data_IF_573130724832
#
_entry.id   IF_573130724832
#
_cell.length_a   1.000
_cell.length_b   1.000
_cell.length_c   1.000
_cell.angle_alpha   90.00
_cell.angle_beta   90.00
_cell.angle_gamma   90.00
#
_symmetry.space_group_name_H-M   'P 1'
#
loop_
_entity.id
_entity.type
_entity.pdbx_description
1 polymer ?
#
# COMPACT_ATOMS: atom_id res chain seq x y z
N UNK A 1 -25.02 8.83 -20.38
CA UNK A 1 -24.81 7.94 -21.07
C UNK A 1 -25.77 7.22 -22.20
N UNK A 2 -25.35 7.23 -23.13
CA UNK A 2 -26.29 6.91 -24.51
C UNK A 2 -26.46 5.50 -24.37
N UNK A 3 -27.57 5.38 -24.22
CA UNK A 3 -28.06 4.09 -24.28
C UNK A 3 -27.94 3.12 -25.35
N UNK A 4 -26.65 2.22 -24.72
CA UNK A 4 -26.39 1.01 -25.97
C UNK A 4 -28.04 0.74 -26.61
N UNK A 5 -27.77 0.63 -27.52
CA UNK A 5 -29.12 -0.05 -27.94
C UNK A 5 -28.85 -1.47 -28.09
N UNK A 6 -29.95 -2.45 -27.38
CA UNK A 6 -29.55 -3.61 -27.71
C UNK A 6 -29.55 -4.55 -29.01
N UNK A 7 -28.35 -4.49 -29.17
CA UNK A 7 -27.86 -5.15 -30.76
C UNK A 7 -28.01 -6.46 -30.58
N UNK A 8 -28.77 -7.38 -31.63
CA UNK A 8 -28.76 -8.68 -31.39
C UNK A 8 -27.77 -8.90 -32.47
N UNK A 9 -27.00 -9.98 -31.80
CA UNK A 9 -26.07 -11.16 -31.66
C UNK A 9 -26.12 -11.60 -33.09
N UNK A 10 -27.67 -12.43 -33.79
CA UNK A 10 -27.76 -12.72 -34.91
C UNK A 10 -27.68 -11.84 -36.27
N UNK A 11 -27.97 -10.49 -35.83
CA UNK A 11 -27.62 -9.61 -37.06
C UNK A 11 -26.02 -8.75 -37.12
N UNK A 12 -25.75 -9.08 -36.47
CA UNK A 12 -23.69 -8.40 -36.52
C UNK A 12 -23.00 -9.30 -37.59
N UNK A 13 -22.00 -8.36 -38.17
CA UNK A 13 -20.97 -9.13 -38.98
C UNK A 13 -19.51 -9.70 -38.30
N UNK A 14 -19.46 -11.26 -38.28
CA UNK A 14 -18.32 -11.35 -37.35
C UNK A 14 -17.07 -11.57 -38.29
N UNK A 15 -16.26 -10.63 -38.23
CA UNK A 15 -14.56 -10.96 -38.80
C UNK A 15 -13.73 -11.13 -37.90
N UNK A 16 -12.48 -12.03 -38.56
CA UNK A 16 -11.23 -11.86 -37.53
C UNK A 16 -10.03 -11.08 -38.95
N UNK A 17 -8.83 -10.69 -38.22
CA UNK A 17 -7.99 -10.29 -38.99
C UNK A 17 -6.93 -11.03 -39.35
N UNK A 18 -6.78 -11.82 -40.55
CA UNK A 18 -5.36 -12.16 -40.57
C UNK A 18 -4.29 -11.70 -41.46
N UNK A 19 -2.85 -12.38 -41.23
CA UNK A 19 -1.86 -11.97 -41.70
C UNK A 19 -1.75 -12.23 -43.35
N UNK A 20 -1.40 -11.32 -44.04
CA UNK A 20 -1.41 -12.25 -45.20
C UNK A 20 -0.43 -12.65 -46.13
N UNK A 21 0.84 -12.18 -44.89
CA UNK A 21 2.01 -12.55 -45.43
C UNK A 21 2.99 -11.79 -46.50
N UNK A 22 2.09 -11.06 -47.06
CA UNK A 22 2.12 -10.10 -48.09
C UNK A 22 2.78 -8.66 -47.39
N UNK A 23 4.21 -7.94 -47.67
CA UNK A 23 4.34 -6.76 -46.95
C UNK A 23 4.51 -5.64 -48.01
N UNK A 24 3.83 -4.95 -47.47
CA UNK A 24 3.90 -3.26 -48.78
C UNK A 24 4.40 -2.34 -47.77
N UNK A 25 5.92 -2.00 -48.73
CA UNK A 25 6.50 -0.35 -48.40
C UNK A 25 5.22 0.59 -47.70
N UNK A 26 5.27 1.41 -46.65
CA UNK A 26 4.93 2.30 -46.66
C UNK A 26 5.43 3.34 -45.81
N UNK A 27 5.45 4.64 -46.49
CA UNK A 27 6.36 5.40 -46.32
C UNK A 27 5.47 6.27 -45.20
N UNK A 28 6.19 6.62 -43.75
CA UNK A 28 5.79 7.76 -43.33
C UNK A 28 6.63 8.86 -43.55
N UNK A 29 6.25 10.47 -42.99
CA UNK A 29 7.28 11.48 -43.11
C UNK A 29 7.36 11.79 -41.72
N UNK A 30 8.03 11.63 -41.15
CA UNK A 30 8.18 11.90 -39.81
C UNK A 30 8.97 13.15 -39.56
N UNK A 31 9.29 14.00 -38.75
CA UNK A 31 9.94 14.87 -38.46
C UNK A 31 11.35 14.33 -37.64
N UNK A 32 12.77 14.38 -38.24
CA UNK A 32 13.72 14.35 -37.67
C UNK A 32 14.63 15.53 -37.03
N UNK A 33 14.54 16.32 -36.47
CA UNK A 33 15.48 17.69 -36.18
C UNK A 33 14.70 18.16 -36.95
N UNK A 34 13.83 18.70 -37.30
CA UNK A 34 13.01 19.92 -37.37
C UNK A 34 12.86 19.78 -39.28
N UNK A 35 13.56 18.46 -39.77
CA UNK A 35 13.47 17.96 -41.11
C UNK A 35 12.12 16.64 -41.35
N UNK A 36 12.21 16.89 -42.72
CA UNK A 36 10.85 16.03 -42.93
C UNK A 36 11.51 14.59 -43.25
N UNK A 37 11.16 13.64 -42.97
CA UNK A 37 12.52 12.36 -43.06
C UNK A 37 11.18 11.45 -43.31
N UNK A 38 11.65 10.89 -44.73
CA UNK A 38 11.13 10.03 -45.31
C UNK A 38 11.02 8.95 -44.57
N UNK A 39 10.14 8.13 -43.87
CA UNK A 39 10.77 6.71 -43.67
C UNK A 39 9.92 5.58 -44.16
N UNK A 40 10.43 4.56 -44.77
CA UNK A 40 10.11 3.81 -45.98
C UNK A 40 10.12 2.45 -44.45
N UNK A 41 8.82 2.00 -44.48
CA UNK A 41 8.93 0.49 -43.17
C UNK A 41 7.70 -0.55 -44.18
N UNK A 42 8.47 -1.84 -44.33
CA UNK A 42 7.41 -2.79 -44.33
C UNK A 42 6.03 -3.16 -43.36
N UNK A 43 5.15 -3.14 -44.01
CA UNK A 43 3.81 -3.20 -43.28
C UNK A 43 3.48 -4.52 -43.67
N UNK A 44 2.68 -5.23 -42.89
CA UNK A 44 1.92 -7.03 -43.35
C UNK A 44 0.87 -6.01 -43.80
N UNK A 45 0.20 -7.05 -44.75
CA UNK A 45 -1.45 -6.64 -44.96
C UNK A 45 -2.04 -7.13 -44.77
N UNK A 46 -3.29 -7.19 -44.15
CA UNK A 46 -3.81 -7.38 -43.12
C UNK A 46 -5.28 -7.62 -43.90
N UNK A 47 -5.90 -8.96 -43.79
CA UNK A 47 -7.11 -9.07 -44.30
C UNK A 47 -8.39 -9.72 -43.85
N UNK A 48 -9.69 -9.04 -43.87
CA UNK A 48 -11.02 -9.59 -43.27
C UNK A 48 -11.38 -10.84 -43.25
N UNK A 49 -11.22 -12.02 -42.72
CA UNK A 49 -12.27 -13.19 -42.93
C UNK A 49 -13.53 -12.98 -42.22
N UNK A 50 -14.48 -13.49 -42.82
CA UNK A 50 -15.84 -12.97 -42.20
C UNK A 50 -16.22 -14.68 -42.02
N UNK A 51 -17.25 -14.43 -40.46
CA UNK A 51 -17.74 -15.60 -40.20
C UNK A 51 -19.31 -15.21 -40.04
N UNK A 52 -20.15 -16.46 -39.92
CA UNK A 52 -21.65 -16.35 -39.73
C UNK A 52 -21.81 -16.32 -38.39
N UNK A 53 -23.06 -15.98 -37.76
CA UNK A 53 -23.36 -16.36 -36.86
C UNK A 53 -23.45 -17.36 -35.76
N UNK A 54 -23.71 -18.42 -36.92
CA UNK A 54 -23.53 -20.30 -36.65
C UNK A 54 -21.89 -20.32 -36.25
N UNK A 55 -20.87 -20.28 -36.70
CA UNK A 55 -20.22 -20.15 -36.99
C UNK A 55 -18.96 -19.78 -35.59
N UNK A 56 -19.88 -18.43 -34.89
CA UNK A 56 -19.52 -17.79 -33.82
C UNK A 56 -20.30 -18.71 -32.57
N UNK A 57 -21.29 -19.27 -32.82
CA UNK A 57 -21.95 -20.04 -31.97
C UNK A 57 -21.19 -21.66 -32.07
N UNK A 58 -21.11 -22.01 -32.87
CA UNK A 58 -20.75 -23.52 -32.78
C UNK A 58 -19.12 -23.54 -32.28
N UNK A 59 -18.10 -22.31 -32.21
CA UNK A 59 -16.63 -22.25 -31.59
C UNK A 59 -17.07 -22.79 -30.32
N UNK A 60 -16.82 -23.66 -29.76
CA UNK A 60 -16.44 -24.19 -27.96
C UNK A 60 -15.37 -24.34 -28.06
N UNK A 61 -14.58 -23.60 -27.27
CA UNK A 61 -12.87 -23.55 -26.95
C UNK A 61 -12.42 -25.16 -25.84
N UNK A 62 -13.27 -25.08 -25.74
CA UNK A 62 -13.12 -26.51 -24.89
C UNK A 62 -12.98 -27.61 -25.48
N UNK A 63 -12.97 -27.82 -27.01
CA UNK A 63 -12.89 -28.61 -28.03
C UNK A 63 -11.29 -28.74 -28.40
N UNK A 64 -11.16 -27.24 -28.11
CA UNK A 64 -9.74 -27.34 -28.80
C UNK A 64 -8.65 -27.77 -27.58
N UNK A 65 -8.21 -28.98 -28.09
CA UNK A 65 -7.14 -29.98 -26.65
C UNK A 65 -7.67 -30.73 -25.95
N UNK A 66 -6.72 -31.40 -25.02
CA UNK A 66 -7.05 -32.40 -24.01
C UNK A 66 -7.59 -31.32 -22.94
N UNK A 67 -8.89 -30.81 -22.22
CA UNK A 67 -9.21 -30.51 -20.92
C UNK A 67 -8.68 -31.09 -19.80
N UNK A 68 -8.03 -30.99 -18.88
CA UNK A 68 -8.13 -31.23 -17.18
C UNK A 68 -9.74 -31.77 -16.76
N UNK A 69 -9.72 -32.81 -16.07
CA UNK A 69 -10.61 -32.96 -16.02
C UNK A 69 -11.12 -32.78 -14.39
N UNK A 70 -11.73 -31.53 -13.93
CA UNK A 70 -11.47 -30.80 -12.92
C UNK A 70 -12.71 -31.16 -11.63
N UNK A 71 -12.09 -31.86 -10.63
CA UNK A 71 -12.74 -31.74 -9.24
C UNK A 71 -12.61 -30.17 -8.39
N UNK A 72 -13.48 -29.72 -7.77
CA UNK A 72 -13.54 -28.47 -7.16
C UNK A 72 -12.26 -27.88 -6.76
N UNK A 73 -11.22 -28.69 -6.40
CA UNK A 73 -9.78 -28.83 -5.25
C UNK A 73 -9.06 -27.81 -6.55
N UNK A 74 -9.35 -27.35 -5.95
CA UNK A 74 -7.48 -26.05 -6.40
C UNK A 74 -8.09 -24.81 -7.28
N UNK A 75 -9.55 -24.02 -7.19
CA UNK A 75 -9.58 -22.89 -7.59
C UNK A 75 -9.43 -22.29 -6.78
N UNK A 76 -9.34 -20.33 -6.52
CA UNK A 76 -8.99 -19.28 -5.81
C UNK A 76 -10.50 -18.27 -6.76
N UNK A 77 -10.79 -18.04 -5.31
CA UNK A 77 -11.91 -16.94 -5.67
C UNK A 77 -11.55 -15.67 -5.46
N UNK A 78 -11.59 -14.80 -6.28
CA UNK A 78 -10.94 -13.47 -6.61
C UNK A 78 -11.95 -12.71 -6.83
N UNK A 79 -11.76 -11.39 -5.89
CA UNK A 79 -13.47 -10.35 -5.83
C UNK A 79 -13.16 -9.67 -6.83
N UNK A 80 -14.21 -9.16 -7.73
CA UNK A 80 -14.27 -8.39 -9.02
C UNK A 80 -13.76 -7.02 -8.62
N UNK A 81 -13.89 -6.73 -7.40
CA UNK A 81 -13.82 -5.48 -7.09
C UNK A 81 -12.41 -5.32 -6.44
N UNK A 82 -11.90 -6.43 -6.78
CA UNK A 82 -10.33 -6.25 -6.35
C UNK A 82 -9.62 -6.07 -7.47
N UNK A 83 -10.07 -6.72 -8.63
CA UNK A 83 -9.35 -6.98 -10.35
C UNK A 83 -9.63 -5.63 -10.60
N UNK A 84 -10.89 -4.83 -10.82
CA UNK A 84 -11.43 -3.82 -11.31
C UNK A 84 -10.66 -2.43 -10.99
N UNK A 85 -10.60 -2.19 -9.52
CA UNK A 85 -10.64 -1.46 -8.68
C UNK A 85 -8.68 -1.40 -8.48
N UNK A 86 -8.57 -2.29 -7.53
CA UNK A 86 -7.16 -2.34 -6.84
C UNK A 86 -5.82 -2.57 -8.34
N UNK A 87 -6.86 -3.43 -9.20
CA UNK A 87 -5.79 -3.63 -10.55
C UNK A 87 -5.40 -2.57 -11.21
N UNK A 88 -6.48 -1.61 -11.28
CA UNK A 88 -6.13 -0.21 -11.73
C UNK A 88 -4.58 0.63 -11.13
N UNK A 89 -5.20 0.41 -9.72
CA UNK A 89 -4.35 0.99 -8.70
C UNK A 89 -2.59 0.67 -7.84
N UNK A 90 -2.60 -1.05 -8.39
CA UNK A 90 -1.44 -1.18 -8.00
C UNK A 90 -0.67 -2.23 -9.35
N UNK A 91 -1.43 -1.97 -10.43
CA UNK A 91 -0.94 -2.83 -11.82
C UNK A 91 -1.12 -4.22 -11.89
N UNK A 92 -1.56 -4.94 -13.05
CA UNK A 92 -1.59 -5.98 -12.81
C UNK A 92 -0.56 -6.94 -12.71
N UNK A 93 0.13 -6.81 -12.48
CA UNK A 93 1.29 -7.45 -12.09
C UNK A 93 1.87 -7.71 -10.74
N UNK A 94 1.25 -7.00 -9.28
CA UNK A 94 1.05 -6.93 -8.50
C UNK A 94 -0.24 -7.33 -7.94
N UNK A 95 -1.19 -7.24 -8.69
CA UNK A 95 -2.72 -8.17 -8.66
C UNK A 95 -2.69 -9.47 -8.60
N UNK A 96 -1.79 -10.07 -10.24
CA UNK A 96 -1.14 -11.16 -10.27
C UNK A 96 -0.49 -11.69 -8.73
N UNK A 97 0.58 -11.27 -8.64
CA UNK A 97 1.14 -11.66 -7.39
C UNK A 97 0.49 -11.72 -6.39
N UNK A 98 -0.48 -10.98 -5.66
CA UNK A 98 -1.52 -10.95 -4.70
C UNK A 98 -2.21 -12.58 -4.71
N UNK A 99 -2.77 -12.85 -6.17
CA UNK A 99 -3.42 -13.88 -6.64
C UNK A 99 -2.31 -15.17 -6.60
N UNK A 100 -1.51 -15.18 -6.26
CA UNK A 100 -0.09 -15.82 -6.02
C UNK A 100 -0.02 -16.16 -4.73
N UNK A 101 0.01 -15.11 -3.89
CA UNK A 101 -0.01 -15.45 -2.27
C UNK A 101 -0.98 -16.19 -1.88
N UNK A 102 -2.36 -15.28 -2.22
CA UNK A 102 -3.66 -16.16 -1.79
C UNK A 102 -4.08 -17.64 -2.24
N UNK A 103 -2.92 -18.05 -3.32
CA UNK A 103 -3.01 -19.22 -4.07
C UNK A 103 -2.37 -20.48 -2.67
N UNK A 104 -0.87 -19.77 -2.21
CA UNK A 104 -0.61 -20.51 -0.87
C UNK A 104 -0.99 -20.55 0.30
N UNK A 105 -1.98 -19.21 1.05
CA UNK A 105 -2.76 -19.39 1.92
C UNK A 105 -4.11 -20.78 1.88
N UNK A 106 -3.18 -22.14 2.57
CA UNK A 106 -4.61 -23.12 2.13
C UNK A 106 -5.22 -23.10 3.42
N UNK A 107 -6.74 -22.98 3.19
CA UNK A 107 -7.85 -23.34 4.08
C UNK A 107 -8.22 -22.19 4.85
N UNK A 108 -8.31 -21.70 6.04
CA UNK A 108 -8.11 -20.65 7.06
C UNK A 108 -6.92 -20.02 7.73
N UNK A 109 -6.20 -20.30 6.69
CA UNK A 109 -4.97 -19.51 7.09
C UNK A 109 -4.87 -18.01 6.43
N UNK A 110 -4.06 -17.04 6.90
CA UNK A 110 -4.12 -15.78 6.30
C UNK A 110 -2.69 -15.47 6.24
N UNK A 111 -2.03 -16.28 6.12
CA UNK A 111 -0.49 -16.59 5.98
C UNK A 111 -0.04 -17.22 5.23
N UNK A 112 1.81 -17.19 4.41
CA UNK A 112 2.18 -18.31 3.65
C UNK A 112 3.77 -18.00 3.57
N UNK A 113 4.10 -19.23 3.22
CA UNK A 113 5.50 -19.32 3.20
C UNK A 113 6.11 -19.58 1.51
N UNK A 114 5.91 -18.37 0.74
CA UNK A 114 6.30 -18.75 -0.43
C UNK A 114 7.65 -19.28 -1.13
N UNK A 115 7.74 -20.00 -2.05
CA UNK A 115 9.06 -19.75 -2.61
C UNK A 115 8.93 -18.79 -3.77
N UNK A 116 9.56 -17.68 -3.64
CA UNK A 116 9.61 -17.04 -4.20
C UNK A 116 10.25 -16.78 -5.46
N UNK A 117 12.02 -17.21 -6.11
CA UNK A 117 12.01 -17.82 -7.43
C UNK A 117 10.72 -18.53 -8.12
N UNK A 118 10.13 -19.19 -7.37
CA UNK A 118 9.19 -20.37 -8.40
C UNK A 118 7.74 -19.40 -8.49
N UNK A 119 7.68 -18.10 -7.93
CA UNK A 119 6.32 -17.21 -7.91
C UNK A 119 6.99 -16.12 -9.05
N UNK A 120 8.40 -15.88 -8.82
CA UNK A 120 9.00 -15.28 -9.89
C UNK A 120 9.20 -16.04 -11.78
N UNK A 121 9.37 -17.10 -11.51
CA UNK A 121 9.48 -18.16 -12.61
C UNK A 121 8.41 -18.52 -13.69
N UNK A 122 6.55 -18.50 -12.80
CA UNK A 122 5.56 -18.54 -12.85
C UNK A 122 4.94 -17.43 -13.81
N UNK A 123 5.56 -16.12 -13.37
CA UNK A 123 4.88 -14.65 -13.52
C UNK A 123 5.90 -13.96 -14.65
N UNK A 124 7.00 -14.80 -14.63
CA UNK A 124 8.24 -14.55 -16.03
C UNK A 124 8.51 -13.45 -15.30
N UNK A 125 8.86 -13.08 -14.44
CA UNK A 125 9.96 -11.86 -13.90
C UNK A 125 10.87 -11.53 -12.78
N UNK A 126 11.85 -11.62 -12.95
CA UNK A 126 13.23 -11.22 -11.75
C UNK A 126 12.69 -11.22 -10.56
N UNK A 127 13.15 -12.39 -9.61
CA UNK A 127 13.07 -11.67 -8.42
C UNK A 127 13.04 -10.93 -7.36
N UNK A 128 13.79 -9.74 -8.37
CA UNK A 128 14.28 -8.67 -7.68
C UNK A 128 13.11 -8.10 -8.44
N UNK A 129 12.46 -7.82 -9.31
CA UNK A 129 11.12 -7.24 -9.42
C UNK A 129 9.64 -7.65 -8.94
N UNK A 130 9.92 -8.97 -8.51
CA UNK A 130 8.77 -9.31 -7.60
C UNK A 130 8.74 -8.91 -6.26
N UNK A 131 10.16 -8.73 -5.65
CA UNK A 131 10.11 -7.93 -4.55
C UNK A 131 9.52 -6.31 -4.34
N UNK A 132 9.86 -5.27 -5.24
CA UNK A 132 9.26 -4.08 -5.55
C UNK A 132 7.83 -4.48 -5.87
N UNK A 133 6.96 -5.55 -6.49
CA UNK A 133 5.49 -5.48 -6.28
C UNK A 133 4.84 -5.70 -5.03
N UNK A 134 6.55 -6.86 -4.41
CA UNK A 134 6.15 -7.26 -2.53
C UNK A 134 5.45 -5.84 -2.01
N UNK A 135 6.67 -4.82 -2.20
CA UNK A 135 6.85 -3.50 -1.52
C UNK A 135 5.58 -2.86 -1.82
N UNK A 136 4.81 -3.07 -2.83
CA UNK A 136 3.47 -2.22 -3.45
C UNK A 136 2.71 -2.96 -2.39
N UNK A 137 2.07 -4.38 -2.59
CA UNK A 137 1.52 -5.27 -1.94
C UNK A 137 1.18 -4.74 -0.46
N UNK A 138 2.86 -4.43 0.14
CA UNK A 138 2.59 -4.08 1.79
C UNK A 138 2.29 -2.74 2.02
N UNK A 139 2.22 -1.89 0.98
CA UNK A 139 2.46 -0.62 1.18
C UNK A 139 0.82 0.12 1.23
N UNK A 140 -0.03 -0.82 0.53
CA UNK A 140 -1.41 -0.87 0.06
C UNK A 140 -1.97 -1.86 1.31
N UNK A 141 -1.54 -2.51 2.41
CA UNK A 141 -1.92 -2.83 3.11
C UNK A 141 -2.08 -4.08 2.82
N UNK A 142 -1.88 -5.20 1.73
CA UNK A 142 -2.21 -6.06 1.27
C UNK A 142 -1.51 -7.55 1.87
N UNK A 143 -0.18 -6.93 2.09
CA UNK A 143 0.59 -8.18 3.09
C UNK A 143 1.52 -7.20 4.10
N UNK A 144 2.36 -8.29 4.85
CA UNK A 144 3.11 -7.98 6.03
C UNK A 144 4.06 -8.76 6.29
N UNK A 145 5.29 -8.61 5.86
CA UNK A 145 6.28 -9.53 6.15
C UNK A 145 7.41 -9.99 7.81
N UNK A 146 7.32 -10.97 7.97
CA UNK A 146 7.91 -11.14 8.99
C UNK A 146 9.59 -12.20 8.72
N UNK A 147 10.59 -11.40 9.20
CA UNK A 147 11.44 -12.48 9.56
C UNK A 147 11.35 -13.42 10.62
N UNK A 148 11.93 -14.41 10.09
CA UNK A 148 12.30 -15.38 11.61
C UNK A 148 13.51 -16.07 11.29
N UNK A 149 13.48 -15.95 12.89
CA UNK A 149 14.77 -16.96 13.61
C UNK A 149 14.65 -17.79 14.19
N UNK A 150 15.52 -18.60 14.43
CA UNK A 150 15.42 -20.01 14.92
C UNK A 150 16.31 -19.60 16.32
N UNK A 151 15.91 -19.96 17.04
CA UNK A 151 16.44 -19.82 18.89
C UNK A 151 17.29 -20.94 19.06
N UNK A 152 16.76 -22.19 18.61
CA UNK A 152 17.84 -23.29 18.21
C UNK A 152 18.76 -23.81 18.04
N UNK A 153 19.12 -22.77 16.69
CA UNK A 153 20.33 -22.89 16.04
C UNK A 153 20.72 -20.99 16.45
N UNK A 154 20.68 -20.95 17.63
CA UNK A 154 21.59 -19.83 17.71
C UNK A 154 20.90 -18.17 17.05
N UNK A 155 19.81 -17.99 16.74
CA UNK A 155 18.95 -17.02 16.62
C UNK A 155 19.01 -16.83 14.52
N UNK A 156 19.70 -18.03 14.02
CA UNK A 156 19.70 -18.26 12.54
C UNK A 156 18.71 -17.78 12.06
N UNK A 157 18.67 -16.59 11.12
CA UNK A 157 17.73 -16.02 10.19
C UNK A 157 17.28 -17.82 9.33
N UNK A 158 15.72 -17.74 9.19
CA UNK A 158 15.42 -19.44 9.28
C UNK A 158 14.54 -18.81 7.68
N UNK A 159 13.65 -17.78 7.43
CA UNK A 159 13.20 -17.40 6.25
C UNK A 159 12.07 -15.93 6.53
N UNK A 160 11.18 -15.87 5.96
CA UNK A 160 10.33 -15.14 5.94
C UNK A 160 8.83 -15.38 5.95
N UNK A 161 7.85 -15.31 6.51
CA UNK A 161 6.98 -15.53 6.59
C UNK A 161 5.99 -14.47 6.14
N UNK A 162 4.96 -14.47 5.22
CA UNK A 162 4.16 -13.31 5.00
C UNK A 162 2.50 -13.39 5.69
N UNK A 163 1.94 -12.43 5.80
CA UNK A 163 0.89 -12.10 6.57
C UNK A 163 0.27 -11.71 5.04
N UNK A 164 -1.28 -12.65 4.77
CA UNK A 164 -1.61 -11.99 3.36
C UNK A 164 -2.99 -11.62 4.05
N UNK A 165 -3.60 -10.20 3.61
CA UNK A 165 -5.16 -9.82 3.96
C UNK A 165 -6.45 -10.99 3.15
N UNK A 166 -7.09 -10.94 3.82
CA UNK A 166 -8.27 -11.57 3.23
C UNK A 166 -9.51 -11.46 3.14
N UNK A 167 -9.64 -9.98 3.14
CA UNK A 167 -10.59 -8.72 2.78
C UNK A 167 -10.12 -8.18 2.18
N UNK A 168 -10.50 -7.96 0.97
CA UNK A 168 -10.42 -6.38 0.09
C UNK A 168 -11.58 -5.10 0.25
N UNK A 169 -10.09 -4.67 1.37
CA UNK A 169 -10.44 -2.95 1.29
C UNK A 169 -10.99 -2.10 -0.07
N UNK A 170 -11.80 -1.78 0.63
CA UNK A 170 -12.65 0.10 -0.37
C UNK A 170 -11.25 0.80 -0.39
N UNK A 171 -11.36 1.28 -1.50
CA UNK A 171 -10.61 2.07 -2.50
C UNK A 171 -10.70 3.43 -1.52
N UNK A 172 -9.65 4.41 -0.66
CA UNK A 172 -10.24 5.83 -0.29
C UNK A 172 -10.54 6.70 -1.41
N UNK A 173 -11.11 7.68 -1.00
CA UNK A 173 -11.25 9.10 -2.04
C UNK A 173 -10.35 9.48 -2.79
N UNK A 174 -9.07 9.71 -1.76
CA UNK A 174 -7.84 9.99 -2.61
C UNK A 174 -7.14 9.07 -3.98
N UNK A 175 -7.30 7.60 -3.57
CA UNK A 175 -7.23 6.37 -4.30
C UNK A 175 -8.09 6.25 -5.63
N UNK A 176 -9.84 6.70 -5.47
CA UNK A 176 -10.31 6.87 -6.43
C UNK A 176 -10.18 8.47 -7.03
N UNK A 177 -9.98 9.07 -7.02
CA UNK A 177 -9.51 10.20 -7.08
C UNK A 177 -8.17 10.18 -8.37
N UNK A 178 -7.32 9.57 -8.41
CA UNK A 178 -6.21 9.41 -8.81
C UNK A 178 -6.16 8.00 -10.25
N UNK A 179 -7.58 7.68 -10.12
CA UNK A 179 -8.18 6.42 -10.98
C UNK A 179 -8.26 7.41 -12.33
N UNK A 180 -8.25 6.42 -13.68
CA UNK A 180 -9.24 7.40 -15.11
C UNK A 180 -10.29 7.44 -14.26
N UNK A 181 -11.22 8.46 -14.98
CA UNK A 181 -12.55 9.23 -14.90
C UNK A 181 -13.58 8.03 -15.29
N UNK A 182 -13.07 6.95 -16.44
CA UNK A 182 -13.95 6.08 -16.64
C UNK A 182 -14.35 4.63 -15.17
N UNK A 183 -13.13 4.67 -14.13
CA UNK A 183 -13.03 3.58 -13.35
C UNK A 183 -13.71 4.34 -12.49
N UNK A 184 -13.41 5.89 -12.35
CA UNK A 184 -13.87 6.28 -10.55
C UNK A 184 -15.27 6.37 -11.06
N UNK A 185 -16.20 6.64 -12.34
CA UNK A 185 -17.74 6.31 -12.48
C UNK A 185 -18.47 5.06 -12.01
N UNK A 186 -17.20 3.60 -12.65
CA UNK A 186 -17.61 2.69 -12.55
C UNK A 186 -17.48 2.08 -11.10
N UNK A 187 -16.11 3.18 -10.11
CA UNK A 187 -16.80 2.67 -8.74
C UNK A 187 -17.54 3.13 -7.87
N UNK A 188 -17.91 4.28 -8.49
CA UNK A 188 -19.00 4.99 -7.66
C UNK A 188 -20.48 4.29 -8.00
N UNK A 189 -20.44 3.65 -8.98
CA UNK A 189 -22.00 3.11 -9.46
C UNK A 189 -21.62 1.75 -8.66
N UNK A 190 -20.68 0.88 -8.29
CA UNK A 190 -20.44 -0.54 -7.37
C UNK A 190 -20.65 -0.17 -6.13
N UNK A 191 -20.26 1.65 -6.00
CA UNK A 191 -20.14 1.81 -4.12
C UNK A 191 -22.02 2.20 -4.31
N UNK A 192 -22.39 2.57 -4.70
CA UNK A 192 -24.06 3.10 -4.94
C UNK A 192 -25.17 1.46 -4.84
N UNK A 193 -24.26 0.62 -5.56
CA UNK A 193 -25.12 -0.71 -5.29
C UNK A 193 -24.68 -1.54 -4.03
N UNK A 194 -23.86 -1.29 -3.81
CA UNK A 194 -23.62 -2.00 -2.32
C UNK A 194 -23.89 -0.87 -1.35
N UNK A 195 -23.86 0.07 -1.36
CA UNK A 195 -24.72 1.05 -0.71
C UNK A 195 -26.15 0.76 0.15
N UNK A 196 -26.67 0.67 -0.90
CA UNK A 196 -28.30 0.47 -0.84
C UNK A 196 -28.40 -0.96 -0.03
N UNK A 197 -27.39 -1.48 0.01
CA UNK A 197 -27.53 -2.73 0.62
C UNK A 197 -26.78 -2.56 2.27
N UNK A 198 -25.68 -2.27 1.77
CA UNK A 198 -25.02 -1.52 3.96
C UNK A 198 -24.38 -0.29 3.76
N UNK A 199 -24.74 -0.42 4.85
CA UNK A 199 -24.59 1.34 5.18
C UNK A 199 -22.93 2.04 5.47
N UNK A 200 -22.29 1.63 4.54
CA UNK A 200 -20.79 1.77 4.70
C UNK A 200 -20.14 2.79 4.33
N UNK A 201 -19.52 4.01 5.00
CA UNK A 201 -19.07 5.21 5.23
C UNK A 201 -17.53 5.19 3.97
N UNK A 202 -17.11 5.73 3.37
CA UNK A 202 -15.95 6.07 2.64
C UNK A 202 -14.38 6.92 3.50
N UNK A 203 -14.06 6.09 3.95
CA UNK A 203 -12.90 7.06 4.26
C UNK A 203 -11.93 8.22 3.52
N UNK A 204 -11.57 9.43 3.93
CA UNK A 204 -10.84 10.54 2.57
C UNK A 204 -9.38 9.56 2.45
N UNK A 205 -8.91 9.09 3.44
CA UNK A 205 -7.46 8.55 2.74
C UNK A 205 -7.01 7.60 3.62
N UNK A 206 -6.73 6.20 3.04
CA UNK A 206 -6.02 5.19 3.86
C UNK A 206 -4.37 5.46 4.56
N UNK A 207 -3.96 5.26 5.45
CA UNK A 207 -2.67 5.38 6.06
C UNK A 207 -2.47 4.20 6.75
N UNK A 208 -2.36 3.18 6.04
CA UNK A 208 -1.77 1.47 6.16
C UNK A 208 -0.38 1.75 7.36
N UNK A 209 0.29 2.70 6.75
CA UNK A 209 1.76 2.98 7.62
C UNK A 209 1.27 3.06 8.74
N UNK A 210 0.35 3.50 9.18
CA UNK A 210 -0.22 4.28 10.91
C UNK A 210 -0.68 2.92 12.00
N UNK A 211 -1.13 1.61 11.07
CA UNK A 211 -1.73 0.55 11.90
C UNK A 211 -0.25 -0.17 11.41
N UNK A 212 0.57 -0.09 10.42
CA UNK A 212 2.28 -0.79 11.06
C UNK A 212 3.09 -0.38 11.87
N UNK A 213 2.88 0.79 11.97
CA UNK A 213 3.83 1.89 13.05
C UNK A 213 3.65 1.43 14.40
N UNK A 214 2.16 1.30 14.51
CA UNK A 214 1.43 0.87 15.57
C UNK A 214 1.89 -0.77 16.33
N UNK A 215 1.74 -1.32 15.09
CA UNK A 215 2.45 -2.74 15.46
C UNK A 215 4.02 -3.09 15.71
N UNK A 216 4.91 -2.04 15.04
CA UNK A 216 6.16 -1.61 15.31
C UNK A 216 6.19 -1.09 16.91
N UNK A 217 5.75 -0.26 17.26
CA UNK A 217 5.80 0.28 18.34
C UNK A 217 5.36 -0.75 19.29
N UNK A 218 4.82 -1.49 18.97
CA UNK A 218 4.99 -3.16 20.31
C UNK A 218 6.05 -4.00 19.80
N UNK A 219 7.10 -3.30 18.99
CA UNK A 219 8.27 -4.58 19.18
C UNK A 219 9.44 -3.88 19.60
N UNK A 220 9.85 -4.79 20.71
CA UNK A 220 11.26 -4.50 21.00
C UNK A 220 12.12 -4.09 19.77
N UNK A 221 13.01 -3.03 19.53
CA UNK A 221 14.34 -2.79 19.29
C UNK A 221 15.40 -3.98 19.20
N UNK A 222 16.22 -4.36 18.26
CA UNK A 222 17.09 -5.39 18.57
C UNK A 222 18.52 -4.72 19.07
N UNK A 223 19.43 -4.91 19.10
CA UNK A 223 20.77 -4.23 19.52
C UNK A 223 20.81 -4.16 17.56
N UNK A 224 21.75 -2.87 17.59
CA UNK A 224 22.43 -2.28 16.44
C UNK A 224 23.31 -3.47 15.48
N UNK A 225 23.56 -3.61 14.43
CA UNK A 225 24.27 -4.89 13.61
C UNK A 225 25.82 -4.13 13.89
N UNK A 226 25.69 -2.75 14.07
CA UNK A 226 27.11 -1.87 13.67
C UNK A 226 27.43 -1.38 15.06
N UNK A 227 28.56 -1.43 15.96
CA UNK A 227 29.16 -0.70 16.82
C UNK A 227 29.20 0.74 16.46
N UNK A 228 28.57 1.62 16.74
CA UNK A 228 28.68 2.84 16.69
C UNK A 228 29.54 3.60 17.70
N UNK A 229 30.32 4.24 17.07
CA UNK A 229 31.34 4.94 18.05
C UNK A 229 30.31 6.20 18.89
N UNK A 230 31.23 6.42 19.88
CA UNK A 230 30.12 7.52 20.95
C UNK A 230 29.68 8.87 19.98
N UNK A 231 30.25 9.51 18.71
CA UNK A 231 29.74 10.33 18.17
C UNK A 231 28.87 9.96 17.27
N UNK A 232 28.79 8.73 16.68
CA UNK A 232 27.90 8.47 15.60
C UNK A 232 26.53 8.04 16.31
N UNK A 233 26.86 7.47 17.83
CA UNK A 233 25.24 6.87 18.51
C UNK A 233 24.71 8.61 18.67
N UNK A 234 25.32 9.75 18.81
CA UNK A 234 24.66 11.01 18.75
C UNK A 234 24.63 10.98 17.62
N UNK A 235 25.15 11.27 16.39
CA UNK A 235 24.29 11.58 15.46
C UNK A 235 23.60 10.47 14.90
N UNK A 236 23.36 9.19 15.30
CA UNK A 236 21.99 8.42 14.73
C UNK A 236 21.10 8.87 15.59
N UNK A 237 21.00 8.94 16.85
CA UNK A 237 20.27 9.40 17.81
C UNK A 237 19.50 10.39 17.33
N UNK A 238 20.58 11.52 16.99
CA UNK A 238 19.59 13.01 16.20
C UNK A 238 18.96 12.64 15.12
N UNK A 239 19.41 11.95 14.31
CA UNK A 239 18.80 11.60 12.49
C UNK A 239 17.47 10.72 13.11
N UNK A 240 17.38 9.72 13.91
CA UNK A 240 16.31 8.86 14.90
C UNK A 240 15.15 10.20 14.56
N UNK A 241 15.79 11.00 15.58
CA UNK A 241 14.83 12.26 16.33
C UNK A 241 14.13 12.94 15.12
N UNK A 242 15.09 13.89 14.37
CA UNK A 242 14.57 13.98 12.81
C UNK A 242 13.88 13.34 12.39
N UNK A 243 13.89 12.33 11.87
CA UNK A 243 12.99 11.17 11.02
C UNK A 243 11.07 11.45 11.69
N UNK A 244 11.14 11.32 13.09
CA UNK A 244 9.94 11.23 13.98
C UNK A 244 9.83 12.79 13.99
N UNK A 245 10.31 13.97 13.80
CA UNK A 245 10.18 14.76 13.54
C UNK A 245 9.61 15.70 12.18
N UNK A 246 9.91 15.07 11.75
CA UNK A 246 9.50 15.40 10.14
C UNK A 246 8.04 14.82 9.58
N UNK A 247 7.25 13.87 10.77
CA UNK A 247 6.14 13.28 10.82
C UNK A 247 5.11 14.48 11.07
N UNK A 248 5.68 15.20 11.49
CA UNK A 248 4.40 15.99 12.13
C UNK A 248 3.77 17.36 11.40
N UNK A 249 2.67 17.43 11.61
CA UNK A 249 2.32 18.15 10.79
C UNK A 249 2.17 19.56 11.10
N UNK A 250 1.96 20.53 10.32
CA UNK A 250 1.97 22.20 11.05
C UNK A 250 1.26 22.45 12.30
N UNK A 251 -0.05 21.67 12.35
CA UNK A 251 -0.75 21.26 13.31
C UNK A 251 -0.98 21.36 14.57
N UNK A 252 0.49 20.29 14.67
CA UNK A 252 1.00 19.52 15.88
C UNK A 252 1.93 20.31 16.43
N UNK A 253 2.76 21.02 15.54
CA UNK A 253 3.75 21.88 15.69
C UNK A 253 3.37 23.79 16.28
N UNK A 254 1.96 23.89 15.84
CA UNK A 254 1.36 25.12 16.28
C UNK A 254 0.85 24.78 17.96
N UNK A 255 -0.06 23.33 18.12
CA UNK A 255 -0.35 22.97 18.87
C UNK A 255 0.94 23.05 20.33
N UNK A 256 2.01 22.11 20.08
CA UNK A 256 3.13 22.23 21.03
C UNK A 256 3.43 23.69 21.72
N UNK A 257 3.45 24.46 20.48
CA UNK A 257 3.91 25.84 20.94
C UNK A 257 2.93 26.23 21.72
N UNK A 258 1.76 26.16 21.83
CA UNK A 258 0.77 26.63 22.29
C UNK A 258 0.98 26.41 23.86
N UNK A 259 1.11 24.70 23.96
CA UNK A 259 1.26 24.35 25.15
C UNK A 259 2.59 24.58 25.81
N UNK A 260 3.72 24.55 25.30
CA UNK A 260 4.80 24.75 25.87
C UNK A 260 5.25 26.41 25.96
N UNK A 261 4.06 27.14 25.85
CA UNK A 261 3.75 28.78 26.14
C UNK A 261 3.15 28.92 27.60
N UNK A 262 2.25 27.95 27.94
CA UNK A 262 1.40 27.85 28.54
C UNK A 262 2.22 27.07 29.93
N UNK A 263 2.80 26.17 29.41
CA UNK A 263 3.73 25.76 30.93
C UNK A 263 4.55 26.47 31.23
N UNK A 264 5.41 27.22 30.59
CA UNK A 264 6.32 27.86 30.53
C UNK A 264 6.23 28.95 31.63
N UNK A 265 5.12 29.58 31.47
CA UNK A 265 4.35 30.23 32.67
C UNK A 265 4.34 30.18 33.86
N UNK A 266 4.14 28.42 34.16
CA UNK A 266 3.85 28.14 35.86
C UNK A 266 5.03 26.91 36.23
N UNK A 267 6.08 27.20 35.30
CA UNK A 267 7.60 26.56 35.82
C UNK A 267 8.91 27.68 35.78
N UNK A 268 9.63 27.20 36.42
CA UNK A 268 11.06 28.18 36.47
C UNK A 268 11.69 27.54 34.84
N UNK A 269 12.39 28.54 34.61
CA UNK A 269 13.09 28.65 33.11
C UNK A 269 14.16 27.44 33.51
N UNK A 270 14.52 27.10 34.52
CA UNK A 270 15.30 25.48 34.81
C UNK A 270 14.78 24.73 34.68
N UNK A 271 13.16 24.38 35.20
CA UNK A 271 12.75 23.30 35.18
C UNK A 271 12.02 23.12 33.54
N UNK A 272 12.11 24.57 33.23
CA UNK A 272 11.53 24.21 31.91
C UNK A 272 12.54 23.85 30.72
N UNK A 273 13.66 24.48 31.02
CA UNK A 273 14.52 23.94 29.99
C UNK A 273 14.94 22.46 30.14
N UNK A 274 15.27 21.78 31.52
CA UNK A 274 15.52 20.67 31.14
C UNK A 274 14.49 19.47 31.53
N UNK A 275 13.37 19.93 31.10
CA UNK A 275 12.12 18.76 31.49
C UNK A 275 11.66 19.02 29.78
N UNK A 276 11.20 19.84 28.57
CA UNK A 276 10.50 20.46 27.82
C UNK A 276 11.45 20.75 26.78
N UNK A 277 12.51 21.71 27.01
CA UNK A 277 13.10 21.94 25.71
C UNK A 277 13.27 20.90 24.00
N UNK A 278 13.60 19.68 24.57
CA UNK A 278 14.02 18.69 23.76
C UNK A 278 12.44 17.84 23.65
N UNK A 279 11.59 18.50 23.41
CA UNK A 279 10.30 17.41 23.83
C UNK A 279 8.98 18.04 22.68
N UNK A 280 8.52 17.55 22.14
CA UNK A 280 7.49 17.27 21.23
C UNK A 280 6.11 16.38 21.02
N UNK A 281 5.07 17.05 20.27
CA UNK A 281 4.22 16.27 20.27
C UNK A 281 4.05 15.95 18.81
N UNK A 282 3.06 14.79 18.71
CA UNK A 282 2.18 13.93 17.38
C UNK A 282 0.62 14.12 17.82
N UNK A 283 -0.03 14.82 16.77
CA UNK A 283 -1.68 14.65 17.15
C UNK A 283 -1.70 13.14 16.25
N UNK A 284 -2.84 12.21 16.89
CA UNK A 284 -3.37 11.19 16.57
C UNK A 284 -4.63 11.31 16.23
N UNK A 285 -5.81 10.75 15.76
CA UNK A 285 -7.83 10.85 15.79
C UNK A 285 -7.89 11.29 17.26
N UNK A 286 -7.24 10.26 17.87
CA UNK A 286 -8.14 10.50 19.41
C UNK A 286 -6.81 10.82 20.77
N UNK A 287 -5.71 10.46 19.96
CA UNK A 287 -4.52 10.08 21.12
C UNK A 287 -3.54 11.46 20.69
N UNK A 288 -2.77 12.00 21.70
CA UNK A 288 -2.05 13.04 21.70
C UNK A 288 -0.85 12.05 22.19
N UNK A 289 0.52 11.58 21.11
CA UNK A 289 1.48 11.83 21.20
C UNK A 289 2.56 12.29 22.08
N UNK A 290 3.38 12.22 22.90
CA UNK A 290 4.43 13.19 23.63
C UNK A 290 5.70 12.54 23.27
N UNK A 291 6.65 12.68 23.04
CA UNK A 291 7.76 12.97 22.67
C UNK A 291 9.13 13.18 23.75
N UNK A 292 9.65 12.20 24.28
CA UNK A 292 11.05 12.85 25.30
C UNK A 292 12.50 12.15 25.00
N UNK A 293 13.39 12.76 25.24
CA UNK A 293 14.35 12.39 24.80
C UNK A 293 14.96 11.26 25.41
N UNK A 294 14.74 10.36 25.91
CA UNK A 294 14.96 9.38 27.14
C UNK A 294 14.03 8.59 27.59
N UNK A 295 14.14 7.29 27.87
CA UNK A 295 13.13 6.97 28.75
C UNK A 295 13.27 7.48 30.62
N UNK A 296 14.27 7.99 30.90
CA UNK A 296 13.89 8.68 32.26
C UNK A 296 12.89 9.95 31.56
N UNK A 297 13.32 10.91 30.66
CA UNK A 297 12.59 11.84 30.72
C UNK A 297 11.23 11.31 30.48
N UNK A 298 10.56 10.14 29.90
CA UNK A 298 9.56 10.18 29.36
C UNK A 298 8.80 9.71 30.87
N UNK A 299 9.30 8.99 31.86
CA UNK A 299 8.96 9.27 33.06
C UNK A 299 9.03 9.57 33.85
N UNK A 300 9.90 10.77 34.05
CA UNK A 300 9.35 11.49 34.70
C UNK A 300 8.31 12.99 33.80
N UNK A 301 8.50 13.09 32.58
CA UNK A 301 6.99 13.93 32.02
C UNK A 301 6.18 13.15 32.46
N UNK A 302 5.46 11.41 32.29
CA UNK A 302 4.34 11.16 32.53
C UNK A 302 4.08 10.95 34.10
N UNK A 303 4.72 10.65 35.24
CA UNK A 303 4.74 11.23 35.80
C UNK A 303 4.39 12.14 37.10
N UNK A 304 5.18 13.14 36.60
CA UNK A 304 5.42 14.65 37.38
C UNK A 304 4.70 15.30 36.81
N UNK A 305 4.40 15.82 35.23
CA UNK A 305 4.08 16.88 34.37
C UNK A 305 2.42 16.53 34.03
N UNK A 306 2.26 15.24 34.25
CA UNK A 306 1.50 14.58 33.03
C UNK A 306 -0.29 15.88 33.29
N UNK A 307 -0.43 16.47 34.52
CA UNK A 307 -1.46 17.18 35.26
C UNK A 307 -1.35 18.60 34.28
N UNK A 308 0.13 18.66 34.47
CA UNK A 308 0.11 20.33 33.76
C UNK A 308 -0.47 20.24 32.46
N UNK A 309 -0.10 18.98 31.59
CA UNK A 309 -0.10 19.32 30.73
C UNK A 309 -1.63 19.09 30.41
N UNK A 310 -2.31 18.04 30.87
CA UNK A 310 -3.61 18.12 30.64
C UNK A 310 -4.10 19.86 31.14
N UNK A 311 -4.03 20.31 32.11
CA UNK A 311 -4.62 21.47 32.07
C UNK A 311 -4.47 22.44 31.20
N UNK A 312 -3.26 22.42 31.02
CA UNK A 312 -3.07 23.02 29.19
C UNK A 312 -3.73 22.99 27.90
N UNK A 313 -3.48 21.65 28.13
CA UNK A 313 -4.68 21.16 26.94
C UNK A 313 -6.14 21.44 27.13
N UNK A 314 -6.59 21.49 28.26
CA UNK A 314 -7.98 22.16 28.70
C UNK A 314 -8.57 23.56 28.24
N UNK A 315 -6.73 24.57 28.28
CA UNK A 315 -7.16 25.73 28.48
C UNK A 315 -7.62 26.41 26.78
N UNK A 316 -6.48 25.24 25.96
CA UNK A 316 -6.44 25.11 24.79
C UNK A 316 -7.98 24.67 23.60
N UNK A 317 -9.10 24.48 24.81
CA UNK A 317 -10.08 23.82 24.38
C UNK A 317 -9.54 22.68 23.49
N UNK A 318 -8.62 21.94 23.58
CA UNK A 318 -8.54 20.71 23.10
C UNK A 318 -9.01 19.09 23.91
N UNK A 319 -9.34 17.62 23.86
CA UNK A 319 -9.65 17.04 24.28
C UNK A 319 -9.04 15.95 23.36
N UNK A 320 -8.27 15.25 24.43
CA UNK A 320 -7.83 14.10 23.80
C UNK A 320 -7.89 12.84 24.68
N UNK A 321 -8.80 11.63 24.51
CA UNK A 321 -9.23 10.60 25.54
C UNK A 321 -8.14 9.87 25.67
N UNK A 322 -7.15 9.96 24.94
CA UNK A 322 -5.80 9.28 25.86
C UNK A 322 -4.04 10.23 25.31
N UNK A 323 -3.41 10.24 26.27
CA UNK A 323 -2.14 10.52 26.31
C UNK A 323 -0.95 9.65 26.54
N UNK A 324 -0.22 10.10 25.47
CA UNK A 324 0.88 8.86 25.84
C UNK A 324 2.51 9.39 25.45
N UNK A 325 3.08 8.95 26.17
CA UNK A 325 4.30 9.34 26.46
C UNK A 325 5.32 7.77 25.45
N UNK A 326 6.36 8.69 24.75
CA UNK A 326 7.42 8.17 24.26
C UNK A 326 8.72 8.19 24.26
N UNK A 327 9.81 7.41 24.40
CA UNK A 327 10.94 8.09 24.75
C UNK A 327 11.68 7.93 23.04
N UNK A 328 12.61 8.71 22.69
CA UNK A 328 12.86 8.78 21.38
C UNK A 328 13.72 7.81 21.01
N UNK A 329 15.11 7.89 22.28
CA UNK A 329 16.35 6.91 22.68
C UNK A 329 15.98 6.05 23.95
N UNK A 330 16.40 4.51 23.70
CA UNK A 330 16.35 3.98 25.08
C UNK A 330 17.96 3.81 25.01
N UNK A 331 18.24 4.03 26.67
CA UNK A 331 19.43 4.46 27.02
C UNK A 331 19.68 2.58 27.34
N UNK A 332 19.08 1.77 27.02
CA UNK A 332 19.26 0.29 27.02
C UNK A 332 19.94 -0.32 25.46
N UNK A 333 19.92 0.60 24.71
CA UNK A 333 20.39 0.17 23.28
C UNK A 333 22.00 0.64 23.16
#
# INVERSE_FOLDING_TARGET
MKKKKHLSLKQLTYYRIEKTGIKKPVSRIRMVKGKPVEQTYDQEVLQRVYYTYQDFQSLRLEKLGVNLPIDNKGFTTISNYFLDFWGAVMGATATSLYIHLTRYCYGDKDFCFPDLPTIALKMQITTTTLNKYMDILEQHGFIFRFWLQNPEENNNDCGIIYKVRRTIPILSKELVENLPKPFQTMHDQYIEQVMEVAHIELAESYDYTNDFEKLREKGKLGRLPINLSPAERILYAKKKITTIMDQRSIADEKLWISLLTYIQQRLTINSFKTWYADTFCIKREEELIIYAKNTFHRDWLSSRYRELIMEALHNDSHFFEKITFVACIDENE
#
